data_IF_757398918565
#
_entry.id   IF_757398918565
#
_cell.length_a   1.000
_cell.length_b   1.000
_cell.length_c   1.000
_cell.angle_alpha   90.00
_cell.angle_beta   90.00
_cell.angle_gamma   90.00
#
_symmetry.space_group_name_H-M   'P 1'
#
loop_
_entity.id
_entity.type
_entity.pdbx_description
1 polymer ?
#
# COMPACT_ATOMS: atom_id res chain seq x y z
N UNK A 1 -29.48 -22.61 -23.19
CA UNK A 1 -30.72 -23.10 -23.95
C UNK A 1 -30.67 -24.50 -24.53
N UNK A 2 -31.08 -25.23 -23.98
CA UNK A 2 -31.81 -26.59 -24.27
C UNK A 2 -32.97 -26.81 -25.24
N UNK A 3 -32.94 -27.02 -26.06
CA UNK A 3 -33.62 -27.40 -27.17
C UNK A 3 -34.62 -28.40 -26.68
N UNK A 4 -36.29 -27.88 -27.55
CA UNK A 4 -36.84 -28.96 -26.86
C UNK A 4 -36.81 -30.55 -27.47
N UNK A 5 -35.67 -30.79 -28.98
CA UNK A 5 -35.59 -32.03 -29.13
C UNK A 5 -34.60 -32.90 -27.95
N UNK A 6 -33.58 -32.25 -27.35
CA UNK A 6 -33.05 -32.75 -26.20
C UNK A 6 -33.92 -33.22 -25.19
N UNK A 7 -35.06 -32.37 -24.98
CA UNK A 7 -36.24 -32.80 -23.55
C UNK A 7 -36.63 -34.05 -24.24
N UNK A 8 -37.00 -33.78 -25.30
CA UNK A 8 -37.96 -35.05 -25.80
C UNK A 8 -37.43 -36.42 -25.83
N UNK A 9 -35.74 -36.47 -25.77
CA UNK A 9 -35.01 -38.03 -26.06
C UNK A 9 -34.57 -38.38 -24.50
N UNK A 10 -34.95 -37.61 -23.67
CA UNK A 10 -34.70 -38.02 -21.96
C UNK A 10 -35.57 -38.73 -22.23
N UNK A 11 -36.71 -38.92 -22.09
CA UNK A 11 -37.95 -40.08 -21.44
C UNK A 11 -38.21 -41.43 -22.61
N UNK A 12 -38.28 -42.11 -21.75
CA UNK A 12 -38.70 -43.77 -22.83
C UNK A 12 -39.58 -43.65 -23.75
N UNK A 13 -38.99 -44.16 -24.84
CA UNK A 13 -39.89 -44.01 -26.22
C UNK A 13 -41.02 -44.74 -26.60
N UNK A 14 -41.54 -45.14 -25.09
CA UNK A 14 -42.73 -46.32 -25.51
C UNK A 14 -44.01 -45.83 -25.10
N UNK A 15 -44.28 -44.88 -24.83
CA UNK A 15 -45.35 -43.77 -24.22
C UNK A 15 -46.05 -43.08 -25.09
N UNK A 16 -45.22 -42.13 -25.67
CA UNK A 16 -45.71 -40.54 -26.18
C UNK A 16 -45.08 -40.35 -27.49
N UNK A 17 -45.84 -39.91 -28.50
CA UNK A 17 -45.42 -39.83 -29.54
C UNK A 17 -44.89 -38.49 -29.44
N UNK A 18 -43.46 -38.23 -29.81
CA UNK A 18 -42.41 -37.53 -30.17
C UNK A 18 -42.43 -36.49 -30.83
N UNK A 19 -43.61 -36.51 -31.67
CA UNK A 19 -43.72 -35.13 -32.94
C UNK A 19 -44.10 -33.89 -32.01
N UNK A 20 -43.12 -32.72 -32.23
CA UNK A 20 -43.14 -31.35 -31.81
C UNK A 20 -44.43 -30.71 -32.42
N UNK A 21 -45.29 -31.40 -32.91
CA UNK A 21 -47.09 -30.79 -33.30
C UNK A 21 -47.56 -31.92 -32.65
N UNK A 22 -47.76 -32.61 -32.16
CA UNK A 22 -48.60 -33.46 -31.30
C UNK A 22 -48.45 -32.75 -30.16
N UNK A 23 -50.25 -32.66 -29.40
CA UNK A 23 -50.83 -32.20 -28.41
C UNK A 23 -49.81 -31.90 -27.11
N UNK A 24 -48.98 -32.92 -26.94
CA UNK A 24 -48.38 -33.49 -26.24
C UNK A 24 -46.68 -32.94 -26.36
N UNK A 25 -46.27 -32.72 -27.34
CA UNK A 25 -45.16 -31.81 -28.04
C UNK A 25 -45.56 -29.94 -27.64
N UNK A 26 -46.80 -29.76 -27.83
CA UNK A 26 -47.16 -28.07 -27.85
C UNK A 26 -47.44 -27.95 -26.52
N UNK A 27 -47.89 -28.89 -25.50
CA UNK A 27 -47.76 -28.65 -24.09
C UNK A 27 -45.87 -28.77 -23.84
N UNK A 28 -45.21 -29.30 -23.96
CA UNK A 28 -44.01 -29.43 -23.71
C UNK A 28 -43.10 -28.48 -24.12
N UNK A 29 -43.56 -27.61 -25.00
CA UNK A 29 -43.09 -26.31 -25.70
C UNK A 29 -43.91 -25.15 -24.35
N UNK A 30 -44.39 -25.02 -24.33
CA UNK A 30 -45.28 -24.11 -23.44
C UNK A 30 -44.39 -24.23 -22.11
N UNK A 31 -44.12 -25.63 -21.60
CA UNK A 31 -43.54 -25.75 -20.64
C UNK A 31 -42.30 -25.31 -20.27
N UNK A 32 -41.53 -25.87 -21.90
CA UNK A 32 -40.51 -25.12 -21.70
C UNK A 32 -39.91 -23.76 -21.65
N UNK A 33 -40.71 -23.15 -22.64
CA UNK A 33 -40.64 -21.37 -22.51
C UNK A 33 -40.61 -21.05 -20.64
N UNK A 34 -41.84 -21.48 -20.40
CA UNK A 34 -42.32 -21.26 -18.60
C UNK A 34 -40.70 -21.40 -17.82
N UNK A 35 -40.29 -22.68 -18.29
CA UNK A 35 -38.91 -23.29 -17.25
C UNK A 35 -37.80 -22.46 -17.39
N UNK A 36 -37.56 -22.03 -19.07
CA UNK A 36 -36.59 -20.99 -19.68
C UNK A 36 -36.71 -19.49 -18.93
N UNK A 37 -38.04 -19.10 -18.87
CA UNK A 37 -37.92 -18.14 -18.51
C UNK A 37 -37.53 -18.33 -16.59
N UNK A 38 -37.77 -19.18 -15.81
CA UNK A 38 -37.15 -19.47 -14.57
C UNK A 38 -36.24 -19.24 -14.15
N UNK A 39 -35.35 -20.23 -15.63
CA UNK A 39 -33.79 -20.26 -15.49
C UNK A 39 -33.22 -18.62 -15.58
N UNK A 40 -34.08 -18.23 -16.57
CA UNK A 40 -33.64 -16.75 -16.87
C UNK A 40 -33.61 -15.75 -15.14
N UNK A 41 -35.00 -15.92 -14.88
CA UNK A 41 -34.72 -15.42 -13.67
C UNK A 41 -33.75 -15.80 -12.47
N UNK A 42 -33.88 -17.12 -12.17
CA UNK A 42 -32.55 -17.52 -11.21
C UNK A 42 -31.09 -16.84 -11.54
N UNK A 43 -31.09 -17.10 -13.13
CA UNK A 43 -29.31 -16.46 -13.32
C UNK A 43 -29.36 -14.71 -13.45
N UNK A 44 -30.21 -14.27 -13.59
CA UNK A 44 -30.70 -12.99 -13.31
C UNK A 44 -30.23 -12.44 -11.49
N UNK A 45 -31.23 -13.20 -10.41
CA UNK A 45 -30.79 -13.30 -9.40
C UNK A 45 -29.69 -13.59 -8.68
N UNK A 46 -29.04 -14.76 -9.63
CA UNK A 46 -27.54 -15.16 -9.69
C UNK A 46 -26.21 -14.04 -9.53
N UNK A 47 -26.98 -13.37 -10.43
CA UNK A 47 -26.17 -12.22 -10.58
C UNK A 47 -26.42 -10.95 -10.05
N UNK A 48 -27.24 -10.32 -9.13
CA UNK A 48 -27.38 -9.75 -8.22
C UNK A 48 -26.05 -10.00 -6.77
N UNK A 49 -26.02 -11.22 -6.34
CA UNK A 49 -25.35 -11.46 -5.91
C UNK A 49 -23.48 -10.86 -6.23
N UNK A 50 -23.68 -10.56 -7.15
CA UNK A 50 -22.14 -10.53 -7.69
C UNK A 50 -21.59 -9.12 -7.91
N UNK A 51 -20.91 -8.83 -6.68
CA UNK A 51 -20.59 -7.74 -6.12
C UNK A 51 -19.85 -6.98 -7.19
N UNK A 52 -19.02 -7.83 -8.02
CA UNK A 52 -18.09 -7.28 -9.22
C UNK A 52 -18.63 -6.14 -10.54
N UNK A 53 -20.06 -7.17 -11.02
CA UNK A 53 -20.58 -6.22 -12.01
C UNK A 53 -22.05 -5.59 -11.57
N UNK A 54 -22.34 -5.47 -10.05
CA UNK A 54 -23.08 -4.67 -9.87
C UNK A 54 -23.11 -3.30 -9.33
N UNK A 55 -23.89 -2.37 -9.25
CA UNK A 55 -23.68 -0.77 -9.34
C UNK A 55 -24.65 -0.24 -8.27
N UNK A 56 -24.39 0.83 -7.25
CA UNK A 56 -25.18 1.60 -6.98
C UNK A 56 -26.15 0.63 -5.53
N UNK A 57 -27.20 0.65 -5.68
CA UNK A 57 -28.21 0.77 -4.52
C UNK A 57 -28.07 -1.09 -4.28
N UNK A 58 -28.17 -2.02 -5.30
CA UNK A 58 -27.42 -3.40 -5.18
C UNK A 58 -26.49 -3.54 -4.30
N UNK A 59 -25.18 -2.24 -4.41
CA UNK A 59 -24.24 -2.67 -4.07
C UNK A 59 -23.92 -2.49 -2.41
N UNK A 60 -25.25 -1.56 -2.07
CA UNK A 60 -25.17 -1.08 -0.95
C UNK A 60 -26.22 -2.12 0.12
N UNK A 61 -27.03 -3.26 -0.57
CA UNK A 61 -27.80 -4.21 0.16
C UNK A 61 -26.27 -5.37 0.41
N UNK A 62 -25.77 -5.59 -0.38
CA UNK A 62 -24.85 -6.45 -0.83
C UNK A 62 -23.64 -5.84 0.88
N UNK A 63 -23.35 -4.67 0.71
CA UNK A 63 -22.38 -4.30 1.65
C UNK A 63 -23.31 -4.15 3.30
N UNK A 64 -24.61 -3.76 2.86
CA UNK A 64 -25.27 -3.89 4.75
C UNK A 64 -25.16 -5.67 4.61
N UNK A 65 -25.59 -6.45 4.11
CA UNK A 65 -24.96 -7.83 4.11
C UNK A 65 -23.69 -8.57 4.66
N UNK A 66 -22.75 -7.55 4.40
CA UNK A 66 -21.20 -7.75 4.80
C UNK A 66 -20.68 -6.67 5.87
N UNK A 67 -21.94 -6.17 6.51
CA UNK A 67 -21.94 -5.18 7.76
C UNK A 67 -20.58 -4.12 7.01
N UNK A 68 -20.81 -3.98 5.72
CA UNK A 68 -19.82 -2.97 5.12
C UNK A 68 -20.62 -1.63 4.78
N UNK A 69 -20.14 -0.44 5.50
CA UNK A 69 -21.10 1.07 4.95
C UNK A 69 -20.31 1.40 3.88
N UNK A 70 -20.64 2.22 2.89
CA UNK A 70 -20.52 2.96 1.87
C UNK A 70 -19.37 4.25 2.32
N UNK A 71 -19.74 4.46 3.37
CA UNK A 71 -18.90 5.78 3.92
C UNK A 71 -18.57 7.06 2.32
N UNK A 72 -19.46 7.02 2.07
CA UNK A 72 -18.95 8.32 0.53
C UNK A 72 -18.39 7.64 -0.81
N UNK A 73 -18.23 6.21 -0.52
CA UNK A 73 -16.98 5.83 -1.88
C UNK A 73 -17.91 5.64 -2.72
N UNK A 74 -16.97 5.84 -3.99
CA UNK A 74 -17.66 5.50 -5.51
C UNK A 74 -17.73 4.03 -5.70
N UNK A 75 -18.36 3.74 -6.81
CA UNK A 75 -19.03 2.24 -6.74
C UNK A 75 -17.59 1.67 -6.87
N UNK A 76 -16.57 2.38 -7.85
CA UNK A 76 -15.12 1.32 -7.96
C UNK A 76 -14.29 0.84 -6.42
N UNK A 77 -14.14 1.68 -5.84
CA UNK A 77 -13.85 1.83 -4.86
C UNK A 77 -14.81 0.64 -3.85
N UNK A 78 -15.85 1.23 -3.62
CA UNK A 78 -16.97 0.07 -2.86
C UNK A 78 -16.99 -0.79 -3.15
N UNK A 79 -16.31 -1.61 -4.64
CA UNK A 79 -16.61 -2.89 -4.99
C UNK A 79 -15.05 -4.09 -4.75
N UNK A 80 -14.19 -2.85 -4.71
CA UNK A 80 -13.27 -2.96 -3.58
C UNK A 80 -13.38 -3.42 -2.06
N UNK A 81 -13.60 -2.84 -1.28
CA UNK A 81 -13.91 -2.61 0.01
C UNK A 81 -15.09 -3.79 -0.03
N UNK A 82 -15.87 -4.20 -0.71
CA UNK A 82 -16.85 -5.55 -0.43
C UNK A 82 -16.40 -6.58 -0.83
N UNK A 83 -15.03 -6.44 -2.02
CA UNK A 83 -14.36 -7.91 -2.00
C UNK A 83 -13.34 -7.88 -0.80
N UNK A 84 -12.87 -7.16 -0.25
CA UNK A 84 -12.20 -7.01 1.27
C UNK A 84 -12.93 -7.80 2.33
N UNK A 85 -14.35 -7.18 2.44
CA UNK A 85 -15.35 -7.62 3.71
C UNK A 85 -15.55 -9.02 3.39
N UNK A 86 -16.15 -9.52 2.73
CA UNK A 86 -16.15 -11.07 1.70
C UNK A 86 -14.82 -11.78 2.28
N UNK A 87 -13.55 -11.54 1.62
CA UNK A 87 -12.40 -12.18 1.98
C UNK A 87 -11.90 -11.97 3.69
N UNK A 88 -12.29 -11.07 4.12
CA UNK A 88 -12.15 -11.02 5.77
C UNK A 88 -13.13 -12.19 6.26
N UNK A 89 -14.40 -12.13 5.85
CA UNK A 89 -15.27 -13.31 6.73
C UNK A 89 -14.99 -14.37 6.38
N UNK A 90 -13.85 -14.55 4.77
CA UNK A 90 -13.19 -16.27 4.73
C UNK A 90 -11.74 -16.31 5.68
N UNK A 91 -11.36 -15.21 6.11
CA UNK A 91 -10.22 -15.07 6.63
C UNK A 91 -9.45 -15.87 7.95
N UNK A 92 -8.63 -16.51 8.36
CA UNK A 92 -8.18 -16.89 9.56
C UNK A 92 -7.11 -15.79 10.06
N UNK A 93 -6.71 -14.88 9.37
CA UNK A 93 -5.90 -13.81 9.73
C UNK A 93 -4.17 -14.55 9.46
N UNK A 94 -4.14 -15.34 8.42
CA UNK A 94 -3.09 -15.58 7.79
C UNK A 94 -2.16 -15.18 7.05
N UNK A 95 -1.65 -15.39 6.27
CA UNK A 95 -0.35 -14.25 5.72
C UNK A 95 -1.06 -14.74 3.83
N UNK A 96 -1.36 -15.77 3.88
CA UNK A 96 -1.86 -16.04 2.06
C UNK A 96 -3.10 -15.18 2.27
N UNK A 97 -4.42 -15.38 3.20
CA UNK A 97 -5.63 -14.35 3.15
C UNK A 97 -5.07 -12.93 3.22
N UNK A 98 -4.04 -12.31 3.90
CA UNK A 98 -3.30 -11.43 3.74
C UNK A 98 -2.92 -10.65 2.37
N UNK A 99 -2.51 -11.46 1.94
CA UNK A 99 -1.41 -11.38 0.60
C UNK A 99 -2.62 -11.64 -0.36
N UNK A 100 -3.99 -12.52 -0.59
CA UNK A 100 -4.69 -12.04 -1.04
C UNK A 100 -5.47 -10.74 -1.56
N UNK A 101 -5.86 -10.51 0.28
CA UNK A 101 -6.55 -8.75 -0.14
C UNK A 101 -5.37 -7.71 -0.30
N UNK A 102 -4.52 -8.05 0.16
CA UNK A 102 -3.16 -6.95 -0.56
C UNK A 102 -3.19 -6.57 -2.09
N UNK A 103 -2.98 -7.95 -2.62
CA UNK A 103 -3.50 -7.86 -4.03
C UNK A 103 -3.95 -7.73 -4.89
N UNK A 104 -5.51 -7.75 -3.97
CA UNK A 104 -6.49 -7.59 -5.00
C UNK A 104 -6.56 -5.70 -4.94
N UNK A 105 -6.63 -4.89 -3.87
CA UNK A 105 -6.86 -4.02 -3.62
C UNK A 105 -5.54 -3.17 -4.35
N UNK A 106 -4.15 -3.96 -4.34
CA UNK A 106 -2.90 -3.27 -5.05
C UNK A 106 -3.42 -3.40 -6.36
N UNK A 107 -4.04 -4.48 -7.20
CA UNK A 107 -3.80 -4.58 -8.26
C UNK A 107 -4.53 -3.75 -9.15
N UNK A 108 -3.43 -2.83 -10.28
CA UNK A 108 -3.40 -1.69 -11.14
C UNK A 108 -2.50 -0.66 -10.57
N UNK A 109 -1.80 -0.48 -9.09
CA UNK A 109 -1.48 1.00 -8.61
C UNK A 109 0.37 1.18 -9.01
N UNK A 110 0.98 -0.56 -9.20
CA UNK A 110 2.74 -0.67 -9.71
C UNK A 110 2.68 -0.97 -8.39
N UNK A 111 2.71 -0.65 -6.55
CA UNK A 111 2.97 -0.84 -6.15
C UNK A 111 3.53 -2.01 -5.28
N UNK A 112 4.82 -2.27 -4.90
CA UNK A 112 5.10 -3.69 -4.31
C UNK A 112 4.88 -3.72 -3.19
N UNK A 113 4.57 -5.21 -2.87
CA UNK A 113 4.26 -4.75 -1.31
C UNK A 113 4.61 -6.19 -0.84
N UNK A 114 5.26 -6.12 0.66
CA UNK A 114 5.75 -7.52 1.50
C UNK A 114 4.87 -7.91 2.31
N UNK A 115 4.74 -8.98 2.43
CA UNK A 115 4.38 -9.33 3.76
C UNK A 115 5.22 -10.04 4.91
N UNK A 116 5.71 -9.39 5.96
CA UNK A 116 6.71 -10.06 6.67
C UNK A 116 5.84 -10.59 8.47
N UNK A 117 6.35 -11.89 8.99
CA UNK A 117 5.89 -12.24 9.90
C UNK A 117 7.32 -11.20 10.97
N UNK A 118 6.59 -10.69 11.89
CA UNK A 118 7.72 -10.47 12.95
C UNK A 118 8.03 -10.90 14.04
N UNK A 119 7.25 -11.98 14.33
CA UNK A 119 7.29 -12.86 15.55
C UNK A 119 7.01 -14.34 14.89
N UNK A 120 7.55 -15.14 14.77
CA UNK A 120 7.33 -16.55 15.50
C UNK A 120 8.45 -16.91 16.20
N UNK A 121 8.23 -17.53 17.07
CA UNK A 121 8.47 -18.24 19.04
C UNK A 121 10.19 -18.24 18.66
N UNK A 122 10.99 -16.92 19.35
CA UNK A 122 12.50 -16.99 18.98
C UNK A 122 12.53 -16.79 20.49
N UNK A 123 14.11 -16.80 21.39
CA UNK A 123 14.35 -16.57 22.78
C UNK A 123 13.80 -15.24 23.32
N UNK A 124 13.91 -14.73 24.69
CA UNK A 124 13.11 -13.94 25.36
C UNK A 124 14.13 -12.74 24.97
N UNK A 125 13.47 -11.38 24.54
CA UNK A 125 14.37 -10.65 24.05
C UNK A 125 14.31 -10.15 25.43
N UNK A 126 15.70 -9.52 26.48
CA UNK A 126 15.88 -9.31 27.65
C UNK A 126 16.22 -7.69 27.36
N UNK A 127 15.70 -6.97 28.24
CA UNK A 127 16.03 -5.57 28.38
C UNK A 127 17.04 -5.54 28.90
N UNK A 128 17.94 -5.54 28.29
CA UNK A 128 19.58 -5.33 28.13
C UNK A 128 20.04 -3.78 27.91
N UNK A 129 19.42 -2.87 28.01
CA UNK A 129 19.51 -1.65 27.71
C UNK A 129 19.77 -0.87 26.54
N UNK A 130 19.65 -1.70 25.29
CA UNK A 130 19.86 -1.56 23.25
C UNK A 130 18.69 -1.40 23.07
N UNK A 131 17.26 -1.92 23.65
CA UNK A 131 16.45 -1.72 23.17
C UNK A 131 15.29 -0.34 24.31
N UNK A 132 14.55 0.41 22.99
CA UNK A 132 14.00 1.52 23.29
C UNK A 132 12.30 0.76 23.38
N UNK A 133 12.36 1.33 24.55
CA UNK A 133 10.68 1.18 25.04
C UNK A 133 9.83 2.76 24.00
N UNK A 134 9.80 2.52 22.72
CA UNK A 134 9.27 3.98 21.46
C UNK A 134 7.97 3.17 20.90
N UNK A 135 7.81 2.19 20.83
CA UNK A 135 6.39 1.17 20.71
C UNK A 135 7.02 0.69 19.31
N UNK A 136 8.11 0.42 18.50
CA UNK A 136 8.33 -0.05 17.53
C UNK A 136 8.22 -1.61 17.25
N UNK A 137 8.54 -1.97 18.54
CA UNK A 137 8.67 -3.24 18.81
C UNK A 137 7.54 -4.00 20.07
N UNK A 138 6.52 -4.77 19.41
CA UNK A 138 5.52 -5.04 20.85
C UNK A 138 6.12 -5.85 21.56
N UNK A 139 7.09 -5.23 23.06
CA UNK A 139 7.27 -6.13 24.12
C UNK A 139 6.36 -7.47 24.39
N UNK A 140 6.31 -8.22 24.48
CA UNK A 140 5.69 -9.36 25.27
C UNK A 140 6.47 -10.36 25.95
N UNK A 141 6.29 -10.44 27.26
CA UNK A 141 7.10 -11.24 28.47
C UNK A 141 6.43 -12.77 27.88
N UNK A 142 5.70 -12.82 27.18
CA UNK A 142 4.85 -14.15 26.57
C UNK A 142 6.04 -14.80 25.37
N UNK A 143 6.44 -16.15 25.61
CA UNK A 143 7.22 -16.88 24.54
C UNK A 143 6.03 -17.12 23.44
N UNK A 144 4.70 -16.63 23.74
CA UNK A 144 3.74 -16.94 22.46
C UNK A 144 3.38 -15.17 21.90
N UNK A 145 3.84 -14.49 21.10
CA UNK A 145 4.23 -13.25 20.75
C UNK A 145 2.97 -12.94 20.02
N UNK A 146 2.12 -12.19 20.18
CA UNK A 146 0.44 -12.07 18.96
C UNK A 146 1.06 -11.87 18.17
N UNK A 147 0.48 -13.10 17.01
CA UNK A 147 1.26 -13.35 15.84
C UNK A 147 1.07 -11.97 15.00
N UNK A 148 2.14 -10.75 14.63
CA UNK A 148 2.14 -9.73 14.14
C UNK A 148 3.09 -9.69 12.99
N UNK A 149 2.29 -9.20 12.41
CA UNK A 149 2.33 -9.19 10.45
C UNK A 149 2.15 -7.65 10.22
N UNK A 150 3.85 -7.18 9.75
CA UNK A 150 3.47 -6.22 9.02
C UNK A 150 3.51 -5.68 7.46
N UNK A 151 3.05 -4.96 6.84
CA UNK A 151 2.69 -5.06 5.65
C UNK A 151 3.25 -3.75 5.24
N UNK A 152 4.30 -4.15 4.29
CA UNK A 152 5.20 -2.97 3.71
C UNK A 152 5.08 -2.69 2.25
N UNK A 153 4.24 -1.64 1.83
CA UNK A 153 3.97 -0.74 0.04
C UNK A 153 6.04 -0.19 0.10
N UNK A 154 6.06 -0.87 -1.06
CA UNK A 154 7.51 0.11 -1.23
C UNK A 154 7.20 0.32 -2.60
N UNK A 155 7.59 1.66 -2.80
CA UNK A 155 7.95 2.38 -4.19
C UNK A 155 8.62 3.72 -4.43
N UNK A 156 8.69 4.52 -5.78
CA UNK A 156 9.08 5.41 -5.38
C UNK A 156 8.27 6.78 -4.66
N UNK A 157 8.32 7.59 -4.41
CA UNK A 157 7.90 8.53 -3.42
C UNK A 157 6.71 9.06 -4.44
N UNK A 158 7.03 9.46 -5.77
CA UNK A 158 6.08 10.17 -6.66
C UNK A 158 5.24 9.67 -7.03
N UNK A 159 5.32 7.94 -6.83
CA UNK A 159 4.22 7.14 -7.46
C UNK A 159 3.39 6.29 -6.36
N UNK A 160 3.96 5.95 -5.30
CA UNK A 160 3.46 5.18 -3.96
C UNK A 160 1.85 6.13 -3.58
N UNK A 161 0.73 5.50 -3.95
CA UNK A 161 -0.44 6.45 -3.20
C UNK A 161 -0.90 5.64 -1.97
N UNK A 162 -0.69 6.59 -0.96
CA UNK A 162 -1.96 6.48 0.31
C UNK A 162 -2.82 5.97 0.28
N UNK A 163 -3.21 5.13 0.64
CA UNK A 163 -5.00 5.07 1.02
C UNK A 163 -5.28 4.83 2.05
N UNK A 164 -5.66 6.14 2.66
CA UNK A 164 -6.00 5.80 4.51
C UNK A 164 -7.17 4.68 4.52
N UNK A 165 -8.26 4.82 4.07
CA UNK A 165 -8.98 3.66 4.09
C UNK A 165 -8.99 2.06 4.05
N UNK A 166 -7.51 1.66 3.09
CA UNK A 166 -7.04 0.50 3.50
C UNK A 166 -6.71 0.20 4.44
N UNK A 167 -5.93 1.32 5.46
CA UNK A 167 -4.96 1.21 6.40
C UNK A 167 -5.98 0.71 7.90
N UNK A 168 -7.37 1.37 7.92
CA UNK A 168 -8.55 1.15 7.93
C UNK A 168 -8.80 -0.34 8.24
N UNK A 169 -8.85 -0.36 6.61
CA UNK A 169 -9.00 -2.14 6.49
C UNK A 169 -8.51 -3.00 7.31
N UNK A 170 -7.12 -2.65 7.26
CA UNK A 170 -6.55 -3.92 7.77
C UNK A 170 -6.15 -3.95 9.03
N UNK A 171 -6.13 -2.69 9.91
CA UNK A 171 -6.78 -2.82 11.04
C UNK A 171 -8.18 -3.69 11.98
N UNK A 172 -8.85 -3.33 10.46
CA UNK A 172 -10.22 -4.17 11.21
C UNK A 172 -10.18 -5.69 10.82
N UNK A 173 -9.31 -6.14 10.22
CA UNK A 173 -9.14 -7.69 9.96
C UNK A 173 -8.41 -8.37 10.71
N UNK A 174 -7.81 -7.65 11.80
CA UNK A 174 -7.26 -8.33 13.00
C UNK A 174 -8.17 -9.39 13.87
N UNK A 175 -7.94 -10.51 13.52
CA UNK A 175 -8.27 -11.45 14.45
C UNK A 175 -7.54 -11.49 16.09
N UNK A 176 -8.76 -11.70 17.03
CA UNK A 176 -8.37 -11.49 18.23
C UNK A 176 -7.04 -11.79 18.72
N UNK A 177 -6.15 -11.54 18.93
CA UNK A 177 -4.78 -11.73 19.59
C UNK A 177 -3.54 -11.47 18.10
N UNK A 178 -4.04 -10.79 17.09
CA UNK A 178 -2.93 -10.67 15.79
C UNK A 178 -2.54 -8.90 15.45
N UNK A 179 -1.54 -8.81 15.62
CA UNK A 179 -1.37 -7.23 15.24
C UNK A 179 -0.62 -6.89 14.06
N UNK A 180 -0.96 -5.92 13.24
CA UNK A 180 -1.20 -5.48 12.46
C UNK A 180 0.03 -4.16 12.10
N UNK A 181 0.80 -4.35 11.78
CA UNK A 181 1.50 -2.65 11.30
C UNK A 181 2.04 -2.67 9.74
N UNK A 182 0.84 -1.44 9.61
CA UNK A 182 1.24 -1.05 7.93
C UNK A 182 2.59 0.15 8.01
N UNK A 183 3.88 -0.10 6.87
CA UNK A 183 4.49 0.50 6.58
C UNK A 183 4.42 0.93 5.43
N UNK A 184 4.61 2.09 5.01
CA UNK A 184 5.08 2.67 3.43
C UNK A 184 6.27 2.85 3.53
N UNK A 185 7.28 2.20 2.98
CA UNK A 185 8.54 3.00 2.12
C UNK A 185 8.28 3.50 0.99
N UNK A 186 8.80 4.78 1.28
CA UNK A 186 9.27 5.92 -0.23
C UNK A 186 10.62 5.73 -0.48
N UNK A 187 10.60 6.02 -1.47
CA UNK A 187 12.15 5.41 -2.30
C UNK A 187 12.12 6.73 -3.36
N UNK A 188 13.26 7.54 -2.85
CA UNK A 188 13.51 8.56 -4.03
C UNK A 188 15.48 8.21 -4.31
N UNK A 189 15.43 9.07 -5.12
CA UNK A 189 16.91 9.54 -5.32
C UNK A 189 17.65 11.12 -5.21
N UNK A 190 18.64 11.03 -4.90
CA UNK A 190 19.86 12.54 -4.97
C UNK A 190 19.35 13.01 -5.97
N UNK A 191 18.89 12.34 -7.72
CA UNK A 191 19.06 13.17 -8.72
C UNK A 191 17.28 12.99 -9.05
N UNK A 192 16.31 12.72 -8.12
CA UNK A 192 14.84 13.34 -8.12
C UNK A 192 14.70 14.67 -7.66
N UNK A 193 15.53 15.34 -7.39
CA UNK A 193 15.12 16.94 -6.34
C UNK A 193 16.34 17.57 -6.85
N UNK A 194 16.27 18.56 -5.36
CA UNK A 194 17.56 19.53 -5.93
C UNK A 194 18.49 19.49 -4.54
N UNK A 195 19.77 19.42 -5.28
CA UNK A 195 20.61 19.75 -4.53
C UNK A 195 21.20 20.96 -4.29
N UNK A 196 21.88 21.30 -3.09
CA UNK A 196 22.30 22.75 -2.87
C UNK A 196 23.29 22.75 -1.97
N UNK A 197 24.15 23.53 -2.35
CA UNK A 197 25.47 23.73 -2.29
C UNK A 197 26.39 22.84 -2.97
N UNK A 198 28.07 22.27 -3.12
CA UNK A 198 28.61 21.42 -3.40
C UNK A 198 28.64 19.95 -2.73
N UNK A 199 26.79 20.03 -2.24
CA UNK A 199 26.72 18.46 -1.55
C UNK A 199 26.83 17.29 -2.34
N UNK A 200 27.71 16.83 -3.06
CA UNK A 200 27.52 15.47 -3.21
C UNK A 200 29.29 15.02 -3.64
N UNK A 201 29.44 13.89 -2.73
CA UNK A 201 31.04 13.52 -3.80
C UNK A 201 30.79 13.71 -5.11
N UNK A 202 31.92 14.50 -5.73
CA UNK A 202 31.79 14.72 -7.17
C UNK A 202 33.22 13.45 -7.29
N UNK A 203 32.53 12.83 -8.99
CA UNK A 203 32.71 11.73 -9.44
C UNK A 203 34.29 12.02 -9.52
N UNK A 204 34.99 13.06 -9.63
CA UNK A 204 36.45 13.32 -9.64
C UNK A 204 37.09 12.76 -8.67
N UNK A 205 36.83 12.23 -7.51
CA UNK A 205 37.22 11.36 -6.64
C UNK A 205 36.86 9.92 -6.34
N UNK A 206 37.11 9.58 -7.78
CA UNK A 206 37.00 8.17 -8.11
C UNK A 206 38.47 7.19 -7.25
N UNK A 207 39.32 7.36 -6.39
CA UNK A 207 40.18 6.92 -6.11
C UNK A 207 41.27 6.88 -6.43
N UNK A 208 41.42 7.56 -7.79
CA UNK A 208 42.87 7.40 -9.02
C UNK A 208 43.55 8.48 -8.21
N UNK A 209 43.59 9.43 -7.25
CA UNK A 209 44.29 10.65 -6.80
C UNK A 209 45.34 10.43 -5.73
N UNK A 210 46.08 10.88 -5.68
CA UNK A 210 46.95 10.85 -4.44
C UNK A 210 46.65 11.66 -3.64
N UNK A 211 46.37 10.59 -2.23
CA UNK A 211 45.80 10.61 -0.86
C UNK A 211 47.16 11.50 -0.57
N UNK A 212 47.15 12.69 -0.48
CA UNK A 212 48.30 13.85 0.39
C UNK A 212 47.38 14.51 0.98
N UNK A 213 47.72 15.25 2.08
CA UNK A 213 47.03 15.95 2.56
C UNK A 213 46.00 17.28 1.97
N UNK A 214 46.82 17.40 1.32
CA UNK A 214 45.95 18.46 0.72
C UNK A 214 44.93 18.50 -0.25
N UNK A 215 44.55 17.12 -0.81
CA UNK A 215 43.43 16.62 -1.37
C UNK A 215 41.97 16.18 0.09
N UNK A 216 42.58 15.92 1.22
CA UNK A 216 41.41 15.74 2.12
C UNK A 216 41.06 17.06 3.10
N UNK A 217 42.20 18.05 2.83
CA UNK A 217 41.79 19.26 3.71
C UNK A 217 40.91 20.50 2.67
N UNK A 218 40.68 20.04 1.46
CA UNK A 218 40.12 21.60 0.40
C UNK A 218 38.36 21.29 1.23
N UNK A 219 38.07 22.12 1.77
CA UNK A 219 36.54 22.45 2.72
C UNK A 219 35.77 22.29 1.42
N UNK A 220 35.80 22.37 -0.13
CA UNK A 220 34.89 21.82 -1.07
C UNK A 220 34.54 20.88 -1.43
N UNK A 221 35.23 20.00 -1.05
CA UNK A 221 35.44 18.71 -1.28
C UNK A 221 34.60 17.53 0.00
N UNK A 222 34.25 18.16 1.52
CA UNK A 222 33.73 17.39 2.32
C UNK A 222 32.46 16.59 2.13
N UNK A 223 32.38 15.48 2.40
CA UNK A 223 31.27 14.55 2.34
C UNK A 223 30.21 15.22 2.28
N UNK A 224 29.29 14.71 1.91
CA UNK A 224 27.51 15.35 2.56
C UNK A 224 27.61 14.39 3.66
N UNK A 225 27.45 14.87 4.77
CA UNK A 225 26.97 14.40 6.19
C UNK A 225 25.63 15.15 6.30
N UNK A 226 24.62 14.72 5.60
CA UNK A 226 23.20 14.63 6.30
C UNK A 226 23.30 14.82 7.81
N UNK A 227 22.87 15.41 8.60
CA UNK A 227 22.56 14.95 9.91
C UNK A 227 21.08 15.10 10.28
N UNK A 228 19.93 15.75 9.45
CA UNK A 228 18.73 16.09 9.61
C UNK A 228 17.84 15.73 8.19
N UNK A 229 16.84 15.23 8.77
CA UNK A 229 15.55 14.62 7.63
C UNK A 229 14.73 15.72 7.75
N UNK A 230 14.38 16.96 7.20
CA UNK A 230 13.04 17.48 7.79
C UNK A 230 11.45 17.66 6.59
N UNK A 231 10.62 17.49 7.07
CA UNK A 231 9.57 17.18 6.71
C UNK A 231 8.31 18.42 6.73
N UNK A 232 7.55 18.45 5.56
CA UNK A 232 7.11 19.67 5.77
C UNK A 232 5.86 19.86 4.59
N UNK A 233 5.02 20.53 4.59
CA UNK A 233 3.32 20.55 4.21
C UNK A 233 3.34 21.72 3.12
N UNK A 234 4.03 22.33 2.84
CA UNK A 234 4.44 23.76 1.92
C UNK A 234 5.27 23.12 0.22
N UNK A 235 5.30 21.98 0.25
CA UNK A 235 5.31 22.11 -1.01
C UNK A 235 4.59 21.61 -2.55
N UNK A 236 3.51 22.07 -2.17
CA UNK A 236 2.52 22.48 -3.32
C UNK A 236 2.10 23.62 -3.83
N UNK A 237 1.95 23.87 -5.15
CA UNK A 237 1.50 24.63 -6.06
C UNK A 237 0.33 24.79 -6.49
N UNK A 238 -0.96 25.25 -6.31
CA UNK A 238 -2.01 24.89 -7.10
C UNK A 238 -2.23 23.23 -7.23
N UNK A 239 -1.94 22.52 -6.19
CA UNK A 239 -2.01 20.99 -6.14
C UNK A 239 -0.86 20.29 -6.35
N UNK A 240 0.11 20.82 -7.65
CA UNK A 240 0.87 19.87 -7.94
C UNK A 240 2.18 20.41 -7.30
N UNK A 241 3.14 19.34 -7.15
CA UNK A 241 4.55 19.71 -6.34
C UNK A 241 5.52 20.61 -7.13
N UNK A 242 5.63 21.70 -6.19
CA UNK A 242 6.48 22.59 -6.69
C UNK A 242 8.17 22.19 -6.65
N UNK A 243 8.39 22.52 -7.85
CA UNK A 243 9.53 22.17 -8.51
C UNK A 243 11.03 23.60 -7.88
N UNK A 244 11.70 23.14 -6.90
CA UNK A 244 12.52 23.16 -6.24
C UNK A 244 13.69 24.28 -6.54
N UNK A 245 13.44 25.45 -5.99
CA UNK A 245 14.17 26.70 -6.84
C UNK A 245 15.72 27.19 -6.46
N UNK A 246 16.54 27.52 -7.00
CA UNK A 246 18.03 27.90 -6.28
C UNK A 246 18.08 28.65 -4.90
N UNK A 247 17.09 29.36 -4.90
CA UNK A 247 17.38 30.51 -3.57
C UNK A 247 16.10 30.25 -2.73
N UNK A 248 16.20 28.89 -2.54
CA UNK A 248 15.53 28.05 -1.45
C UNK A 248 16.26 28.16 0.02
N UNK A 249 16.45 27.95 1.29
CA UNK A 249 17.39 27.74 1.96
C UNK A 249 17.18 26.99 3.07
N UNK A 250 15.41 26.21 2.79
CA UNK A 250 14.81 25.32 3.70
C UNK A 250 13.57 24.73 3.21
N UNK A 251 12.70 24.48 3.80
CA UNK A 251 11.56 23.45 3.14
C UNK A 251 10.13 24.58 3.50
N UNK A 252 9.16 24.76 2.62
CA UNK A 252 8.25 26.11 2.30
C UNK A 252 7.96 26.15 4.09
N UNK A 253 7.39 24.77 4.58
CA UNK A 253 6.60 24.82 5.47
C UNK A 253 7.02 23.40 6.45
N UNK A 254 8.12 23.75 7.44
CA UNK A 254 8.48 22.58 7.96
C UNK A 254 8.13 22.36 8.86
N UNK A 255 6.94 21.08 9.21
CA UNK A 255 6.66 20.33 10.53
C UNK A 255 7.94 19.84 11.63
N UNK A 256 8.37 18.85 10.98
CA UNK A 256 9.19 17.77 11.78
C UNK A 256 10.24 17.51 11.23
N UNK A 257 11.14 17.80 12.45
CA UNK A 257 12.74 17.21 11.77
C UNK A 257 13.07 16.05 12.53
N UNK A 258 13.76 15.00 11.55
CA UNK A 258 14.67 13.79 12.96
C UNK A 258 16.04 13.97 12.26
N UNK A 259 16.73 13.06 13.39
CA UNK A 259 18.10 12.64 12.95
C UNK A 259 18.11 11.62 11.52
N UNK A 260 19.24 11.73 10.39
CA UNK A 260 18.90 10.71 9.69
C UNK A 260 19.91 9.35 9.72
N UNK A 261 19.09 8.53 9.67
CA UNK A 261 20.61 7.08 9.75
C UNK A 261 20.88 6.72 8.28
N UNK A 262 22.23 7.02 8.19
CA UNK A 262 23.15 6.69 7.02
C UNK A 262 23.69 5.05 7.02
N UNK A 263 23.29 4.31 6.12
CA UNK A 263 23.65 3.23 5.48
C UNK A 263 24.61 3.47 4.53
N UNK A 264 25.40 2.78 4.71
CA UNK A 264 26.23 2.48 3.08
C UNK A 264 26.77 0.76 3.05
N UNK A 265 26.33 0.65 1.75
CA UNK A 265 26.82 -0.61 1.40
C UNK A 265 27.79 -0.88 0.08
N UNK A 266 28.52 -2.38 0.77
CA UNK A 266 29.42 -2.53 0.20
C UNK A 266 30.34 -2.15 -0.88
N UNK A 267 29.34 -1.41 -2.15
CA UNK A 267 29.33 -0.62 -3.21
C UNK A 267 29.79 0.67 -2.92
N UNK A 268 29.45 1.00 -2.01
CA UNK A 268 30.05 2.80 -1.45
C UNK A 268 28.77 3.37 -2.12
N UNK A 269 27.20 2.89 -2.31
CA UNK A 269 26.58 3.40 -2.53
C UNK A 269 25.58 3.89 -1.04
N UNK A 270 25.55 5.09 -0.75
CA UNK A 270 24.50 5.53 0.49
C UNK A 270 23.37 5.59 0.41
N UNK A 271 22.64 5.34 1.83
CA UNK A 271 21.27 5.56 1.82
C UNK A 271 21.33 6.51 3.26
N UNK A 272 19.98 7.41 3.20
CA UNK A 272 19.85 7.98 4.27
C UNK A 272 18.16 8.12 4.30
N UNK A 273 18.10 7.38 5.43
CA UNK A 273 17.02 6.86 5.84
C UNK A 273 16.50 7.75 7.76
N UNK A 274 15.14 7.43 7.33
CA UNK A 274 14.38 8.39 8.43
C UNK A 274 13.32 7.32 8.63
N UNK A 275 12.65 7.18 9.61
CA UNK A 275 11.02 6.42 9.72
C UNK A 275 10.32 7.58 10.84
N UNK A 276 9.28 7.74 10.06
CA UNK A 276 7.98 8.71 11.18
C UNK A 276 7.23 7.29 12.01
N UNK A 277 6.70 7.59 13.18
CA UNK A 277 6.49 6.75 13.73
C UNK A 277 5.26 6.51 13.71
N UNK A 278 3.94 5.83 13.69
CA UNK A 278 2.83 6.11 14.38
C UNK A 278 2.35 6.91 15.19
N UNK A 279 2.74 7.21 15.77
CA UNK A 279 2.42 8.64 16.84
C UNK A 279 3.02 10.20 16.27
N UNK A 280 4.21 9.71 15.55
CA UNK A 280 4.17 11.13 14.49
C UNK A 280 3.58 11.45 14.02
N UNK A 281 3.83 12.98 12.93
CA UNK A 281 3.24 13.55 11.96
C UNK A 281 1.69 13.50 12.11
N UNK A 282 0.89 13.14 12.67
CA UNK A 282 -0.46 13.00 12.83
C UNK A 282 -1.45 13.43 11.98
N UNK A 283 -2.31 13.52 11.33
CA UNK A 283 -2.77 14.39 10.48
C UNK A 283 -2.39 15.95 9.68
N UNK A 284 -1.09 15.15 9.47
CA UNK A 284 -0.20 16.12 8.15
C UNK A 284 -0.28 15.75 7.36
N UNK A 285 -0.26 16.11 6.03
CA UNK A 285 0.04 16.00 4.66
C UNK A 285 0.87 16.21 4.31
N UNK A 286 2.26 14.67 4.36
CA UNK A 286 3.29 15.25 3.97
C UNK A 286 3.82 15.79 2.36
N UNK A 287 4.33 16.77 2.20
CA UNK A 287 4.83 16.93 0.76
C UNK A 287 5.86 17.47 0.10
N UNK A 288 6.64 17.56 1.17
CA UNK A 288 8.34 18.06 0.73
C UNK A 288 9.15 17.38 2.04
N UNK A 289 10.19 17.00 1.27
CA UNK A 289 11.20 16.63 2.42
C UNK A 289 12.84 17.22 2.15
N UNK A 290 13.63 17.40 3.03
CA UNK A 290 14.76 18.16 3.09
C UNK A 290 15.76 17.41 3.66
N UNK A 291 17.27 17.37 3.29
CA UNK A 291 18.15 16.95 4.10
C UNK A 291 19.13 18.53 4.39
N UNK A 292 19.33 18.14 5.65
CA UNK A 292 19.93 19.28 6.42
C UNK A 292 21.11 18.85 6.45
N UNK A 293 22.72 19.45 6.55
CA UNK A 293 23.68 19.33 7.42
C UNK A 293 23.32 19.37 9.05
N UNK A 294 24.69 19.55 9.87
CA UNK A 294 24.84 20.10 10.97
C UNK A 294 24.41 21.30 11.49
N UNK A 295 24.64 22.32 10.70
CA UNK A 295 24.86 23.78 10.73
C UNK A 295 23.17 24.13 10.26
N UNK A 296 22.73 23.34 9.90
CA UNK A 296 20.88 23.49 9.16
C UNK A 296 21.11 23.99 7.75
N UNK A 297 22.10 23.67 7.17
CA UNK A 297 22.47 24.18 5.89
C UNK A 297 21.39 23.31 5.10
N UNK A 298 20.35 23.68 4.04
CA UNK A 298 20.13 23.02 3.09
C UNK A 298 20.88 22.35 1.76
N UNK A 299 20.75 20.67 2.24
CA UNK A 299 21.47 19.94 1.10
C UNK A 299 20.87 19.53 -0.05
N UNK A 300 19.45 19.02 0.17
CA UNK A 300 18.80 18.52 -0.56
C UNK A 300 17.41 18.70 -0.44
N UNK A 301 16.11 19.21 -1.24
CA UNK A 301 14.83 19.47 -1.12
C UNK A 301 14.44 18.94 -2.71
N UNK A 302 13.36 18.10 -2.49
CA UNK A 302 12.32 17.28 -2.99
C UNK A 302 11.16 17.76 -2.91
N UNK A 303 9.87 17.87 -3.38
CA UNK A 303 8.48 17.96 -3.26
C UNK A 303 8.04 16.81 -4.22
N UNK A 304 6.90 16.40 -3.79
CA UNK A 304 6.49 15.36 -4.15
C UNK A 304 4.53 15.01 -3.92
N UNK A 305 4.15 14.43 -4.66
CA UNK A 305 2.29 14.37 -4.43
C UNK A 305 2.07 14.01 -2.65
N UNK A 306 1.14 14.99 -1.97
CA UNK A 306 0.87 15.04 -0.72
C UNK A 306 0.48 13.57 -0.26
N UNK A 307 1.35 12.92 1.24
CA UNK A 307 1.14 11.81 1.77
C UNK A 307 0.76 11.75 3.43
N UNK A 308 -1.08 11.38 3.18
CA UNK A 308 -1.95 11.70 4.48
C UNK A 308 -1.16 10.17 5.54
N UNK A 309 -0.62 11.41 6.43
CA UNK A 309 -0.51 10.56 7.84
C UNK A 309 -1.98 9.91 8.77
N UNK A 310 -1.88 8.86 9.61
CA UNK A 310 -2.75 8.56 10.15
C UNK A 310 -2.09 8.09 11.34
N UNK A 311 -2.50 7.66 12.19
CA UNK A 311 -2.20 7.25 13.50
C UNK A 311 -2.02 5.30 13.42
N UNK A 312 -2.35 4.76 12.51
CA UNK A 312 -2.33 3.65 12.12
C UNK A 312 -0.89 2.89 11.03
N UNK A 313 -0.20 4.12 10.36
CA UNK A 313 0.63 3.64 9.54
C UNK A 313 2.20 4.42 9.87
N UNK A 314 3.29 3.75 9.90
CA UNK A 314 4.62 3.67 9.89
C UNK A 314 4.87 4.43 8.28
N UNK A 315 5.49 5.53 8.11
CA UNK A 315 6.40 5.95 7.20
C UNK A 315 7.98 5.80 7.01
N UNK A 316 8.58 4.64 6.14
CA UNK A 316 9.85 4.55 6.01
C UNK A 316 10.70 5.66 4.77
N UNK A 317 11.07 6.93 4.75
CA UNK A 317 11.74 7.93 3.60
C UNK A 317 13.07 7.33 3.45
N UNK A 318 13.51 6.73 2.30
CA UNK A 318 14.60 5.83 1.78
C UNK A 318 15.32 6.78 0.76
N UNK A 319 16.21 7.82 1.03
CA UNK A 319 17.26 8.55 0.13
C UNK A 319 17.91 7.65 -0.22
N UNK A 320 18.51 7.27 -1.58
CA UNK A 320 19.75 6.95 -2.33
C UNK A 320 20.16 8.12 -2.67
N UNK A 321 21.29 7.79 -2.64
CA UNK A 321 22.54 9.05 -3.49
C UNK A 321 23.15 8.26 -4.55
N UNK A 322 22.88 9.14 -5.67
CA UNK A 322 22.87 8.74 -6.21
C UNK A 322 23.54 10.08 -7.38
N UNK A 323 24.55 9.93 -8.35
CA UNK A 323 25.32 11.20 -9.30
C UNK A 323 25.32 11.03 -11.04
N UNK A 324 25.21 11.97 -11.32
CA UNK A 324 25.46 11.94 -13.07
C UNK A 324 27.02 12.15 -13.05
#
# INVERSE_FOLDING_TARGET
MTSIEEILKKYPSSLFNQDPESEIGKKWKAELELLQETSSVLESISGITDYKNQSGAILDLIGKNLKQPRNGSDDFRYRIFLSIARQKRKSKGDIFSMNEIGSQILAGTGTLYEIQELCYGGAPMLLDGNLTFNGEYPLSGSTKRPATIRVIFKGSIDTVVVAPEFNQAIAQIRAGGVNSIISYRFETSTLDGRLYGSALRASYLDGTWPLNGFTVFCEGNVKVLPYEIAFGIGGRNQGKPRIPQPGDTGLQNEVFRKLVEIQTDPDGSRFFKTTVKQAELIGYEIDEIGLFDKDGGLLFLKTFPSKPKDNLILYEFVIKEEFV
#
